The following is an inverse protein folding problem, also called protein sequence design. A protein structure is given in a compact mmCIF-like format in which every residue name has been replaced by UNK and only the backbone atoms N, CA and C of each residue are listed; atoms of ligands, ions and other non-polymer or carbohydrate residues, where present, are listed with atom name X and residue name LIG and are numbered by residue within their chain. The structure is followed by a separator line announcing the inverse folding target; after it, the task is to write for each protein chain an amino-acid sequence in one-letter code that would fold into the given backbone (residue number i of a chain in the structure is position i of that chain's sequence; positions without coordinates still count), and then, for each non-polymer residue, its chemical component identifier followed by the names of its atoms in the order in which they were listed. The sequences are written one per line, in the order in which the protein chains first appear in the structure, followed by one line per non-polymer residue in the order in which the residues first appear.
data_IF_830790696799
#
_entry.id   IF_830790696799
#
_cell.length_a   1.000
_cell.length_b   1.000
_cell.length_c   1.000
_cell.angle_alpha   90.00
_cell.angle_beta   90.00
_cell.angle_gamma   90.00
#
_symmetry.space_group_name_H-M   'P 1'
#
loop_
_entity.id
_entity.type
_entity.pdbx_description
1 polymer ?
#
# COMPACT_ATOMS: atom_id res chain seq x y z
N UNK A 1 -19.70 -18.41 18.74
CA UNK A 1 -18.84 -17.13 19.09
C UNK A 1 -18.46 -16.61 18.16
N UNK A 2 -18.97 -15.45 18.37
CA UNK A 2 -19.14 -14.00 17.29
C UNK A 2 -17.25 -13.66 17.47
N UNK A 3 -17.18 -13.95 15.77
CA UNK A 3 -16.02 -13.26 15.54
C UNK A 3 -15.72 -11.79 16.02
N UNK A 4 -14.85 -11.50 16.85
CA UNK A 4 -15.06 -10.06 17.18
C UNK A 4 -14.21 -9.44 15.91
N UNK A 5 -15.05 -8.51 15.69
CA UNK A 5 -15.03 -7.73 14.29
C UNK A 5 -13.82 -6.45 14.73
N UNK A 6 -12.56 -6.99 14.09
CA UNK A 6 -11.62 -6.12 14.49
C UNK A 6 -10.99 -5.51 13.69
N UNK A 7 -11.50 -4.02 13.93
CA UNK A 7 -10.76 -2.55 13.21
C UNK A 7 -9.44 -2.87 12.78
N UNK A 8 -9.41 -2.69 11.49
CA UNK A 8 -8.02 -1.76 11.28
C UNK A 8 -7.58 -0.69 10.38
N UNK A 9 -6.58 -0.20 10.78
CA UNK A 9 -6.13 0.77 10.05
C UNK A 9 -5.37 0.34 8.26
N UNK A 10 -6.10 0.65 7.66
CA UNK A 10 -5.54 0.63 6.06
C UNK A 10 -5.06 1.81 5.69
N UNK A 11 -3.57 1.81 4.83
CA UNK A 11 -3.08 2.80 3.95
C UNK A 11 -3.54 2.67 3.20
N UNK A 12 -4.31 3.24 1.79
CA UNK A 12 -4.23 2.89 0.68
C UNK A 12 -3.10 3.61 -0.17
N UNK A 13 -2.73 2.94 -1.19
CA UNK A 13 -1.69 3.53 -2.07
C UNK A 13 -2.46 3.06 -3.50
N UNK A 14 -2.86 4.42 -4.42
CA UNK A 14 -3.14 3.99 -5.63
C UNK A 14 -2.81 5.44 -6.57
N UNK A 15 -3.32 5.23 -8.12
CA UNK A 15 -3.16 6.34 -8.86
C UNK A 15 -4.11 7.21 -8.83
N UNK A 16 -3.98 8.68 -8.44
CA UNK A 16 -4.83 9.38 -8.34
C UNK A 16 -5.80 9.94 -9.13
N UNK A 17 -5.37 10.16 -10.56
CA UNK A 17 -5.86 11.06 -11.79
C UNK A 17 -7.02 9.50 -12.23
N UNK A 18 -6.65 8.57 -12.19
CA UNK A 18 -7.16 7.56 -12.80
C UNK A 18 -7.66 6.37 -12.28
N UNK A 19 -7.54 6.25 -10.78
CA UNK A 19 -8.71 5.44 -10.28
C UNK A 19 -8.87 6.04 -8.86
N UNK A 20 -9.18 7.32 -9.21
CA UNK A 20 -10.39 8.01 -7.49
C UNK A 20 -11.24 7.28 -7.97
N UNK A 21 -12.57 6.85 -8.62
CA UNK A 21 -13.51 6.22 -8.74
C UNK A 21 -13.14 4.70 -8.07
N UNK A 22 -12.61 4.20 -7.81
CA UNK A 22 -12.26 3.26 -7.35
C UNK A 22 -12.10 3.65 -5.94
N UNK A 23 -11.74 4.07 -5.42
CA UNK A 23 -11.42 4.76 -3.77
C UNK A 23 -12.75 4.67 -3.28
N UNK A 24 -13.80 5.70 -4.04
CA UNK A 24 -14.69 6.19 -3.46
C UNK A 24 -15.69 4.90 -3.48
N UNK A 25 -15.69 3.67 -4.35
CA UNK A 25 -16.60 2.56 -3.92
C UNK A 25 -15.94 1.89 -3.22
N UNK A 26 -14.48 1.42 -3.01
CA UNK A 26 -13.80 1.15 -1.44
C UNK A 26 -14.03 1.38 -0.50
N UNK A 27 -14.38 2.97 0.04
CA UNK A 27 -14.88 3.55 0.91
C UNK A 27 -16.16 3.05 1.26
N UNK A 28 -16.95 2.67 0.36
CA UNK A 28 -18.51 2.18 0.72
C UNK A 28 -18.68 0.86 1.08
N UNK A 29 -17.39 0.02 1.04
CA UNK A 29 -17.33 -1.22 1.34
C UNK A 29 -16.83 -1.55 2.64
N UNK A 30 -15.56 -0.34 3.03
CA UNK A 30 -15.11 -0.73 3.61
C UNK A 30 -15.61 0.13 5.41
N UNK A 31 -17.39 0.12 5.69
CA UNK A 31 -17.85 1.28 6.32
C UNK A 31 -17.09 0.88 7.79
N UNK A 32 -16.64 -0.19 8.37
CA UNK A 32 -16.18 -1.14 9.42
C UNK A 32 -14.98 -1.70 9.26
N UNK A 33 -14.09 -0.44 8.68
CA UNK A 33 -12.69 -0.26 8.87
C UNK A 33 -12.55 0.93 8.81
N UNK A 34 -11.64 1.12 9.68
CA UNK A 34 -10.26 2.50 9.51
C UNK A 34 -9.88 2.77 8.46
N UNK A 35 -10.52 2.94 7.14
CA UNK A 35 -9.16 3.27 6.21
C UNK A 35 -8.57 4.52 6.15
N UNK A 36 -7.31 5.03 6.27
CA UNK A 36 -7.03 6.57 6.51
C UNK A 36 -6.78 6.46 5.05
N UNK A 37 -7.56 7.31 4.29
CA UNK A 37 -7.02 7.52 3.01
C UNK A 37 -5.63 9.00 2.92
N UNK A 38 -4.47 8.37 2.73
CA UNK A 38 -3.63 9.02 3.85
C UNK A 38 -2.84 9.29 1.98
N UNK A 39 -2.70 8.77 1.00
CA UNK A 39 -2.19 8.78 0.08
C UNK A 39 -1.53 10.70 -0.29
N UNK A 40 -0.55 10.49 -0.98
CA UNK A 40 -0.30 11.99 -1.42
C UNK A 40 -1.05 12.65 -2.29
N UNK A 41 -1.43 13.43 -2.17
CA UNK A 41 -2.85 14.06 -2.72
C UNK A 41 -1.88 15.54 -3.44
N UNK A 42 -1.11 16.28 -3.03
CA UNK A 42 -0.48 17.62 -2.93
C UNK A 42 0.86 17.06 -4.11
N UNK A 43 1.01 18.24 -4.34
CA UNK A 43 2.13 18.09 -5.43
C UNK A 43 3.09 18.98 -4.43
N UNK A 44 4.15 17.18 -3.87
CA UNK A 44 4.70 17.97 -2.68
C UNK A 44 6.21 17.71 -3.61
N UNK A 45 6.28 17.97 -4.97
CA UNK A 45 7.76 17.96 -6.04
C UNK A 45 8.67 19.23 -5.07
N UNK A 46 7.64 20.34 -4.83
CA UNK A 46 8.92 21.16 -3.99
C UNK A 46 9.11 21.18 -2.95
N UNK A 47 8.87 19.91 -2.10
CA UNK A 47 9.21 19.79 -0.82
C UNK A 47 10.82 18.66 -0.89
N UNK A 48 11.47 18.85 -0.09
CA UNK A 48 12.87 17.97 -0.31
C UNK A 48 12.09 16.49 -0.23
N UNK A 49 12.93 15.20 -0.48
CA UNK A 49 12.34 14.06 -0.12
C UNK A 49 12.04 13.29 1.51
N UNK A 50 13.32 14.12 1.89
CA UNK A 50 13.42 13.79 3.42
C UNK A 50 11.82 14.17 4.09
N UNK A 51 11.04 15.15 3.65
CA UNK A 51 10.33 15.92 4.48
C UNK A 51 9.26 15.14 3.50
N UNK A 52 9.14 15.12 2.53
CA UNK A 52 7.94 13.77 1.90
C UNK A 52 8.03 12.47 2.56
N UNK A 53 9.51 11.80 3.22
CA UNK A 53 9.36 10.62 3.84
C UNK A 53 8.87 10.48 4.56
N UNK A 54 9.21 11.71 5.64
CA UNK A 54 8.72 12.01 6.97
C UNK A 54 7.09 11.99 6.91
N UNK A 55 6.65 12.83 5.98
CA UNK A 55 4.96 12.37 5.99
C UNK A 55 4.52 11.25 5.52
N UNK A 56 4.97 10.59 4.48
CA UNK A 56 4.32 9.26 4.43
C UNK A 56 5.05 8.34 5.58
N UNK A 57 5.81 7.83 6.22
CA UNK A 57 6.56 7.26 7.08
C UNK A 57 5.32 7.71 8.59
N UNK A 58 5.37 8.72 8.56
CA UNK A 58 4.07 9.07 10.22
C UNK A 58 2.65 8.05 9.36
N UNK A 59 2.49 8.44 8.50
CA UNK A 59 0.97 7.87 8.28
C UNK A 59 0.89 6.54 8.00
N UNK A 60 2.17 5.93 7.37
CA UNK A 60 2.41 4.64 7.81
C UNK A 60 2.10 3.63 9.09
N UNK A 61 2.85 4.29 10.06
CA UNK A 61 2.94 4.37 11.35
C UNK A 61 1.45 4.16 12.17
N UNK A 62 0.62 4.69 11.74
CA UNK A 62 -0.73 4.53 12.23
C UNK A 62 -1.62 3.57 11.99
N UNK A 63 -1.01 2.97 10.46
CA UNK A 63 -1.37 1.92 9.69
C UNK A 63 -1.39 0.72 10.09
N UNK A 64 -1.75 -0.62 9.78
CA UNK A 64 -1.86 -1.48 9.79
C UNK A 64 -1.45 -2.71 8.65
N UNK A 65 -1.89 -2.29 7.73
CA UNK A 65 -2.19 -2.46 6.02
C UNK A 65 -1.76 -1.81 5.31
N UNK A 66 -1.33 -1.73 4.18
CA UNK A 66 -0.87 -0.89 3.08
C UNK A 66 -1.67 -1.80 1.90
N UNK A 67 -2.73 -0.83 1.46
CA UNK A 67 -3.64 -1.35 0.07
C UNK A 67 -2.91 -0.94 -0.67
N UNK A 68 -2.74 -1.72 -2.19
CA UNK A 68 -2.07 -0.89 -3.20
C UNK A 68 -3.47 -1.27 -4.27
N UNK A 69 -3.82 -0.45 -4.92
CA UNK A 69 -5.21 -0.41 -6.14
C UNK A 69 -4.12 -0.49 -7.37
N UNK A 70 -4.35 -1.85 -8.00
CA UNK A 70 -3.60 -2.02 -9.45
C UNK A 70 -4.44 -2.07 -10.70
N UNK A 71 -3.83 -0.81 -11.22
CA UNK A 71 -4.46 -0.45 -12.27
C UNK A 71 -3.86 -0.35 -13.58
N UNK A 72 -4.04 0.41 -14.50
CA UNK A 72 -3.02 0.01 -15.61
C UNK A 72 -1.95 0.77 -16.14
N UNK A 73 -1.88 2.09 -14.76
CA UNK A 73 -0.61 3.03 -14.39
C UNK A 73 -0.10 2.88 -13.36
N UNK A 74 -0.18 2.27 -12.07
CA UNK A 74 0.16 1.89 -11.33
C UNK A 74 1.51 1.81 -10.91
N UNK A 75 1.98 0.95 -11.62
CA UNK A 75 3.34 0.56 -11.07
C UNK A 75 4.19 1.49 -11.99
N UNK A 76 3.88 2.93 -12.89
CA UNK A 76 4.68 3.93 -13.53
C UNK A 76 4.83 5.07 -12.35
N UNK A 77 4.51 4.65 -11.11
CA UNK A 77 4.33 6.27 -10.44
C UNK A 77 5.66 5.89 -9.36
N UNK A 78 6.24 6.67 -9.16
CA UNK A 78 7.18 6.44 -8.00
C UNK A 78 6.31 6.85 -6.63
N UNK A 79 6.28 7.33 -6.52
CA UNK A 79 5.21 7.75 -5.24
C UNK A 79 4.63 6.46 -4.80
N UNK A 80 3.76 5.60 -5.75
CA UNK A 80 3.97 3.87 -5.33
C UNK A 80 4.99 3.38 -4.34
N UNK A 81 5.74 3.29 -5.39
CA UNK A 81 6.98 2.50 -4.61
C UNK A 81 7.70 3.30 -3.43
N UNK A 82 7.10 4.52 -3.42
CA UNK A 82 7.52 5.04 -2.05
C UNK A 82 7.39 4.76 -1.24
N UNK A 83 5.65 4.20 -0.91
CA UNK A 83 4.32 4.02 -0.28
C UNK A 83 4.92 2.54 0.20
N UNK A 84 4.66 1.78 -0.99
CA UNK A 84 5.16 0.85 -0.71
C UNK A 84 6.87 0.47 0.22
N UNK A 85 7.90 0.95 -0.37
CA UNK A 85 9.36 0.99 0.66
C UNK A 85 8.76 1.64 2.09
N UNK A 86 8.08 2.57 2.07
CA UNK A 86 8.25 2.94 3.55
C UNK A 86 7.10 1.92 4.22
N UNK A 87 6.06 1.31 3.98
CA UNK A 87 5.51 0.24 4.31
C UNK A 87 5.81 -0.83 5.41
N UNK A 88 6.89 -1.25 4.12
CA UNK A 88 7.61 -2.63 4.51
C UNK A 88 8.78 -2.25 5.46
N UNK A 89 8.90 -0.91 6.11
CA UNK A 89 10.19 -0.68 7.08
C UNK A 89 9.51 -1.01 8.30
N UNK A 90 10.45 -1.43 8.90
CA UNK A 90 10.40 -1.58 10.56
C UNK A 90 11.33 -0.97 11.39
N UNK A 91 11.33 -0.32 12.31
CA UNK A 91 12.31 -0.25 13.18
C UNK A 91 11.69 -0.61 14.87
N UNK A 92 13.16 -1.21 15.47
CA UNK A 92 13.19 -1.30 16.63
C UNK A 92 14.11 -0.67 17.25
N UNK A 93 13.41 0.06 18.50
CA UNK A 93 14.10 1.26 19.18
C UNK A 93 14.74 0.40 20.48
N UNK A 94 16.20 0.41 20.73
CA UNK A 94 16.83 -0.44 21.20
C UNK A 94 16.54 0.18 22.69
N UNK A 95 15.90 1.06 23.42
CA UNK A 95 15.67 0.94 24.68
C UNK A 95 14.48 1.46 24.88
N UNK A 96 12.78 1.45 24.02
CA UNK A 96 11.53 2.19 24.38
C UNK A 96 10.88 1.36 23.11
N UNK A 97 10.29 0.64 23.53
CA UNK A 97 9.18 -0.43 23.10
C UNK A 97 8.08 0.46 22.68
N UNK A 98 7.69 1.56 23.11
CA UNK A 98 6.93 2.06 22.55
C UNK A 98 7.14 3.11 21.52
N UNK A 99 8.34 3.21 21.13
CA UNK A 99 9.06 3.75 19.86
C UNK A 99 9.47 3.09 18.91
N UNK A 100 9.21 1.72 18.86
CA UNK A 100 9.31 0.53 17.62
C UNK A 100 7.95 0.73 17.30
N UNK A 101 7.95 0.63 15.80
CA UNK A 101 7.21 0.31 14.87
C UNK A 101 7.49 -1.11 13.61
N UNK A 102 6.23 -2.01 13.68
CA UNK A 102 6.71 -3.19 12.82
C UNK A 102 6.24 -2.64 11.13
N UNK A 103 6.79 -3.17 10.21
CA UNK A 103 6.02 -3.02 8.93
C UNK A 103 4.77 -3.28 8.58
N UNK A 104 3.85 -3.08 8.14
CA UNK A 104 3.05 -3.08 7.67
C UNK A 104 2.59 -4.20 6.98
N UNK A 105 1.35 -5.10 7.04
CA UNK A 105 1.08 -6.12 5.80
C UNK A 105 0.67 -5.60 4.38
N UNK A 106 0.90 -5.79 3.40
CA UNK A 106 1.05 -5.53 2.07
C UNK A 106 -0.06 -6.14 1.34
N UNK A 107 -1.19 -5.56 0.74
CA UNK A 107 -2.33 -6.03 0.38
C UNK A 107 -2.37 -5.30 -1.16
N UNK A 108 -2.36 -6.22 -2.05
CA UNK A 108 -2.63 -5.83 -3.75
C UNK A 108 -3.95 -6.11 -3.90
N UNK A 109 -5.02 -5.04 -4.62
CA UNK A 109 -6.03 -5.31 -5.60
C UNK A 109 -6.22 -5.03 -6.56
N UNK A 110 -6.30 -5.78 -7.70
CA UNK A 110 -6.39 -5.81 -9.11
C UNK A 110 -7.76 -5.00 -9.16
N UNK A 111 -7.59 -3.97 -10.24
CA UNK A 111 -9.00 -3.41 -10.88
C UNK A 111 -9.72 -4.08 -11.80
N UNK A 112 -10.79 -3.99 -12.15
CA UNK A 112 -11.36 -4.54 -13.51
C UNK A 112 -11.15 -3.50 -14.46
N UNK A 113 -9.63 -3.46 -15.14
CA UNK A 113 -9.01 -2.66 -15.99
C UNK A 113 -8.31 -3.69 -17.39
N UNK A 114 -8.21 -3.52 -18.49
CA UNK A 114 -7.82 -4.43 -19.36
C UNK A 114 -6.27 -4.83 -19.12
N UNK A 115 -5.25 -3.96 -18.64
CA UNK A 115 -4.31 -4.49 -18.20
C UNK A 115 -3.62 -3.86 -16.96
N UNK A 116 -2.86 -4.32 -16.32
CA UNK A 116 -2.20 -3.94 -15.05
C UNK A 116 -0.74 -3.38 -14.81
N UNK A 117 -0.50 -2.36 -14.57
CA UNK A 117 1.04 -2.18 -14.02
C UNK A 117 0.94 -2.42 -12.89
N UNK A 118 2.06 -3.44 -12.64
CA UNK A 118 2.06 -3.77 -10.86
C UNK A 118 3.55 -3.31 -10.50
N UNK A 119 3.29 -2.51 -9.32
CA UNK A 119 4.92 -2.23 -9.02
C UNK A 119 5.89 -2.74 -8.70
N UNK A 120 6.59 -3.01 -9.14
CA UNK A 120 8.23 -4.24 -9.33
C UNK A 120 8.11 -4.60 -7.76
N UNK A 121 8.28 -3.49 -6.79
CA UNK A 121 8.16 -3.92 -5.37
C UNK A 121 6.94 -4.66 -4.77
N UNK A 122 6.07 -4.36 -5.55
CA UNK A 122 5.02 -5.16 -5.04
C UNK A 122 4.69 -6.59 -5.63
N UNK A 123 5.42 -6.61 -6.95
CA UNK A 123 5.46 -8.09 -7.50
C UNK A 123 6.58 -8.90 -6.46
N UNK A 124 7.78 -8.33 -5.98
CA UNK A 124 9.00 -9.32 -5.44
C UNK A 124 7.87 -9.51 -4.35
N UNK A 125 6.82 -8.79 -3.22
CA UNK A 125 6.37 -9.57 -2.30
C UNK A 125 5.57 -10.51 -2.34
N UNK A 126 4.52 -10.13 -3.93
CA UNK A 126 3.85 -11.21 -3.75
C UNK A 126 4.64 -12.68 -4.36
N UNK A 127 5.53 -12.77 -5.07
CA UNK A 127 6.31 -13.96 -5.73
C UNK A 127 7.21 -14.56 -4.01
N UNK A 128 7.98 -13.65 -3.70
CA UNK A 128 7.87 -14.44 -1.41
C UNK A 128 6.92 -14.72 -1.39
N UNK A 129 5.87 -14.66 -1.31
CA UNK A 129 4.71 -14.51 -1.02
C UNK A 129 4.48 -13.94 0.73
N UNK A 130 5.00 -12.65 0.93
CA UNK A 130 4.26 -12.01 2.12
C UNK A 130 3.27 -10.97 1.53
N UNK A 131 3.51 -10.74 0.51
CA UNK A 131 2.20 -9.34 -0.03
C UNK A 131 0.71 -10.80 -0.08
N UNK A 132 -0.08 -10.10 0.24
CA UNK A 132 -1.40 -10.71 -0.30
C UNK A 132 -1.97 -9.83 -1.63
N UNK A 133 -2.97 -10.86 -2.54
CA UNK A 133 -3.68 -10.09 -3.32
C UNK A 133 -5.01 -10.48 -3.55
N UNK A 134 -5.98 -9.84 -4.28
CA UNK A 134 -6.97 -10.18 -4.81
C UNK A 134 -7.67 -9.36 -5.50
N UNK A 135 -8.87 -10.24 -6.37
CA UNK A 135 -9.34 -9.15 -7.79
C UNK A 135 -10.24 -8.60 -7.03
N UNK A 136 -10.71 -6.89 -8.17
CA UNK A 136 -11.89 -6.33 -7.70
C UNK A 136 -13.20 -6.51 -7.11
N UNK A 137 -13.89 -7.90 -8.23
CA UNK A 137 -14.54 -8.51 -8.52
C UNK A 137 -14.77 -9.18 -7.08
N UNK A 138 -14.07 -9.91 -6.46
CA UNK A 138 -14.01 -10.45 -5.31
C UNK A 138 -14.71 -9.25 -4.08
N UNK A 139 -14.42 -8.27 -3.90
CA UNK A 139 -14.04 -7.18 -2.93
C UNK A 139 -14.85 -7.26 -1.65
N UNK A 140 -16.80 -7.33 -2.31
CA UNK A 140 -17.42 -7.05 -1.30
C UNK A 140 -17.29 -8.35 -0.04
N UNK A 141 -16.61 -9.79 -0.90
CA UNK A 141 -16.99 -10.85 -0.44
C UNK A 141 -15.50 -11.09 0.54
N UNK A 142 -14.53 -10.79 0.05
CA UNK A 142 -13.14 -11.26 0.57
C UNK A 142 -12.03 -10.04 1.35
N UNK A 143 -12.52 -9.04 0.95
CA UNK A 143 -11.92 -8.07 1.59
C UNK A 143 -11.24 -8.12 3.06
N UNK A 144 -12.22 -8.00 3.80
CA UNK A 144 -12.52 -8.10 5.44
C UNK A 144 -11.07 -9.33 5.81
N UNK A 145 -11.95 -10.64 5.20
CA UNK A 145 -10.92 -11.45 5.75
C UNK A 145 -9.57 -11.45 5.08
N UNK A 146 -9.40 -10.87 3.74
CA UNK A 146 -7.86 -10.80 2.88
C UNK A 146 -6.81 -9.37 3.82
N UNK A 147 -7.76 -8.78 4.36
CA UNK A 147 -7.21 -7.83 5.11
C UNK A 147 -6.78 -8.08 6.69
N UNK A 148 -7.62 -8.98 7.47
CA UNK A 148 -6.90 -9.49 8.19
C UNK A 148 -5.99 -11.01 8.19
N UNK A 149 -5.98 -11.55 6.93
CA UNK A 149 -4.46 -11.98 6.27
C UNK A 149 -3.54 -11.80 6.08
N UNK A 150 -3.81 -10.63 5.49
CA UNK A 150 -2.62 -9.57 5.46
C UNK A 150 -1.75 -9.07 6.90
N UNK A 151 -2.70 -8.45 8.18
CA UNK A 151 -2.28 -8.13 8.87
C UNK A 151 -1.72 -8.71 9.56
N UNK A 152 -1.97 -10.74 9.58
CA UNK A 152 -1.49 -11.50 10.33
C UNK A 152 0.21 -12.09 9.58
N UNK A 153 0.29 -11.77 8.38
CA UNK A 153 1.56 -11.62 7.70
C UNK A 153 2.55 -11.08 8.31
N UNK A 154 2.49 -9.55 8.29
CA UNK A 154 3.37 -8.66 8.99
C UNK A 154 4.00 -9.29 10.02
N UNK A 155 3.53 -10.33 11.14
CA UNK A 155 3.90 -10.65 12.08
C UNK A 155 4.32 -11.75 11.89
N UNK A 156 3.76 -13.00 11.25
CA UNK A 156 4.29 -14.12 11.32
C UNK A 156 4.96 -14.69 9.90
N UNK A 157 5.26 -13.78 8.74
CA UNK A 157 6.21 -14.18 8.16
C UNK A 157 7.03 -12.46 7.63
N UNK A 158 7.49 -12.10 8.79
CA UNK A 158 8.07 -10.94 8.11
C UNK A 158 9.81 -11.34 7.78
N UNK A 159 10.29 -12.37 7.62
CA UNK A 159 11.36 -13.25 6.50
C UNK A 159 11.31 -13.43 5.47
N UNK A 160 9.97 -12.80 4.54
CA UNK A 160 9.57 -13.06 3.25
C UNK A 160 9.28 -11.36 2.73
N UNK A 161 9.48 -10.23 3.53
CA UNK A 161 9.47 -9.24 3.03
C UNK A 161 10.79 -9.24 2.16
N UNK A 162 10.49 -8.25 0.96
CA UNK A 162 11.25 -8.11 -0.18
C UNK A 162 11.07 -6.88 -0.23
N UNK A 163 12.33 -6.02 0.44
CA UNK A 163 12.37 -4.76 0.17
C UNK A 163 13.80 -3.87 -0.36
N UNK A 164 14.57 -4.71 -1.05
CA UNK A 164 15.64 -4.88 -1.50
C UNK A 164 16.05 -4.15 -2.66
N UNK A 165 14.89 -3.48 -3.25
CA UNK A 165 14.97 -2.74 -4.66
C UNK A 165 15.36 -1.04 -3.60
N UNK A 166 16.24 -0.50 -4.88
CA UNK A 166 16.50 0.85 -4.50
C UNK A 166 15.21 1.56 -5.12
N UNK A 167 15.06 2.80 -4.76
CA UNK A 167 13.49 3.38 -4.55
C UNK A 167 13.86 4.02 -6.31
N UNK A 168 12.11 3.92 -6.67
CA UNK A 168 12.55 4.65 -7.89
C UNK A 168 12.03 6.44 -8.08
N UNK A 169 13.29 7.01 -8.88
CA UNK A 169 13.49 8.10 -9.23
C UNK A 169 12.56 9.02 -9.56
N UNK A 170 12.34 8.73 -10.88
CA UNK A 170 11.26 9.34 -11.25
C UNK A 170 10.01 8.46 -11.88
N UNK A 171 8.99 8.89 -12.09
CA UNK A 171 7.44 8.71 -12.95
C UNK A 171 7.57 7.97 -14.06
N UNK A 172 7.67 6.67 -14.25
CA UNK A 172 7.78 6.62 -16.11
C UNK A 172 7.11 7.29 -17.04
N UNK A 173 7.18 7.60 -17.77
CA UNK A 173 7.15 8.70 -18.93
C UNK A 173 7.04 7.81 -20.29
N UNK A 174 5.69 8.07 -20.97
CA UNK A 174 5.34 6.84 -22.33
C UNK A 174 6.45 7.61 -23.34
N UNK A 175 6.43 6.80 -24.68
CA UNK A 175 7.53 6.85 -25.58
C UNK A 175 7.48 8.15 -26.10
N UNK A 176 6.19 8.98 -25.85
CA UNK A 176 6.09 10.19 -26.45
C UNK A 176 6.52 11.36 -25.20
N UNK A 177 7.11 10.89 -24.45
CA UNK A 177 7.05 11.94 -23.35
C UNK A 177 6.39 12.35 -22.72
N UNK A 178 5.39 12.03 -22.38
CA UNK A 178 3.77 12.69 -21.65
C UNK A 178 4.26 11.64 -20.29
N UNK A 179 3.37 12.35 -19.35
CA UNK A 179 3.11 11.70 -17.85
C UNK A 179 2.69 10.64 -17.83
N UNK A 180 2.49 9.47 -17.58
CA UNK A 180 1.43 8.34 -17.85
C UNK A 180 0.85 7.98 -16.79
#
# INVERSE_FOLDING_TARGET
MAIEKKIRNCFVSYHHERDQKYISKLRKVITQMKVADYSLKDDLGHLTDETIYKKVREKMRRSSVTVVLIGERTGHRKWIDWEIWASLRGYTHPYDPYKSFKPNGLLGIFLPVESHSIPNRLQDNIDSGFAVSIKWENLERDFESKVNYTYWNRTNVPRKIDNSRERMEEDYWDFLGFRI
#
